data_IF_358550583767
#
_entry.id   IF_358550583767
#
_cell.length_a   1.000
_cell.length_b   1.000
_cell.length_c   1.000
_cell.angle_alpha   90.00
_cell.angle_beta   90.00
_cell.angle_gamma   90.00
#
_symmetry.space_group_name_H-M   'P 1'
#
loop_
_entity.id
_entity.type
_entity.pdbx_description
1 polymer ?
#
# COMPACT_ATOMS: atom_id res chain seq x y z
N UNK A 1 0.87 -79.38 -53.23
CA UNK A 1 1.03 -78.01 -53.43
C UNK A 1 0.37 -77.27 -52.53
N UNK A 2 0.96 -76.88 -51.58
CA UNK A 2 0.39 -75.96 -50.21
C UNK A 2 1.18 -74.82 -50.40
N UNK A 3 0.27 -73.99 -50.73
CA UNK A 3 0.57 -72.18 -51.23
C UNK A 3 0.61 -72.04 -49.39
N UNK A 4 1.48 -71.51 -48.77
CA UNK A 4 1.41 -70.28 -47.97
C UNK A 4 0.88 -69.45 -48.15
N UNK A 5 -0.47 -68.82 -47.49
CA UNK A 5 -0.22 -67.01 -47.60
C UNK A 5 0.22 -66.43 -46.14
N UNK A 6 1.20 -65.38 -46.38
CA UNK A 6 1.46 -64.95 -45.35
C UNK A 6 0.60 -63.64 -45.24
N UNK A 7 0.51 -63.50 -43.99
CA UNK A 7 -0.50 -62.27 -43.64
C UNK A 7 0.83 -61.30 -43.23
N UNK A 8 0.48 -59.70 -43.77
CA UNK A 8 1.30 -58.98 -43.27
C UNK A 8 0.50 -58.13 -41.88
N UNK A 9 1.62 -58.32 -40.79
CA UNK A 9 1.85 -57.51 -39.42
C UNK A 9 2.16 -56.06 -39.84
N UNK A 10 0.55 -55.52 -39.79
CA UNK A 10 0.52 -53.99 -39.58
C UNK A 10 1.33 -53.29 -37.96
N UNK A 11 2.36 -52.57 -37.99
CA UNK A 11 2.94 -51.87 -36.46
C UNK A 11 1.95 -50.89 -36.72
N UNK A 12 1.18 -50.89 -35.98
CA UNK A 12 0.59 -49.02 -35.27
C UNK A 12 1.89 -48.43 -34.53
N UNK A 13 2.27 -47.61 -35.01
CA UNK A 13 3.30 -46.66 -34.32
C UNK A 13 2.25 -45.44 -33.68
N UNK A 14 2.02 -45.93 -32.10
CA UNK A 14 1.15 -44.77 -31.57
C UNK A 14 2.38 -43.72 -31.42
N UNK A 15 2.36 -42.36 -32.39
CA UNK A 15 3.15 -41.29 -31.15
C UNK A 15 2.38 -40.59 -30.16
N UNK A 16 2.97 -41.00 -29.29
CA UNK A 16 2.42 -40.67 -28.12
C UNK A 16 3.15 -38.57 -28.48
N UNK A 17 2.24 -37.86 -28.56
CA UNK A 17 2.54 -36.52 -28.53
C UNK A 17 2.14 -36.25 -27.11
N UNK A 18 3.75 -35.47 -26.70
CA UNK A 18 4.11 -34.94 -25.07
C UNK A 18 3.08 -34.04 -25.68
N UNK A 19 2.25 -33.31 -25.19
CA UNK A 19 1.53 -31.61 -25.23
C UNK A 19 2.50 -31.35 -24.04
N UNK A 20 3.25 -30.69 -24.47
CA UNK A 20 3.89 -29.56 -23.40
C UNK A 20 2.89 -28.41 -23.47
N UNK A 21 2.06 -28.29 -22.15
CA UNK A 21 1.46 -26.60 -22.00
C UNK A 21 2.81 -26.17 -21.50
N UNK A 22 2.78 -25.40 -22.85
CA UNK A 22 3.39 -23.76 -22.85
C UNK A 22 2.86 -23.50 -20.99
N UNK A 23 3.34 -23.12 -20.28
CA UNK A 23 2.84 -22.05 -19.37
C UNK A 23 3.34 -21.24 -19.87
N UNK A 24 2.22 -20.38 -20.28
CA UNK A 24 2.57 -18.81 -20.25
C UNK A 24 3.10 -18.29 -19.03
N UNK A 25 3.71 -17.87 -18.72
CA UNK A 25 4.63 -16.97 -17.25
C UNK A 25 4.24 -15.87 -17.97
N UNK A 26 3.19 -15.18 -17.62
CA UNK A 26 3.09 -14.08 -17.03
C UNK A 26 3.32 -14.34 -15.68
N UNK A 27 4.96 -13.30 -15.65
CA UNK A 27 5.55 -13.07 -14.42
C UNK A 27 3.97 -12.79 -13.82
N UNK A 28 4.09 -13.37 -12.68
CA UNK A 28 2.56 -12.97 -11.90
C UNK A 28 3.31 -12.04 -10.83
N UNK A 29 2.75 -10.70 -10.38
CA UNK A 29 3.49 -9.63 -9.86
C UNK A 29 3.62 -10.14 -8.50
N UNK A 30 2.61 -11.23 -8.14
CA UNK A 30 2.69 -11.35 -6.82
C UNK A 30 3.30 -13.22 -6.89
N UNK A 31 4.11 -13.55 -5.52
CA UNK A 31 4.19 -14.41 -5.32
C UNK A 31 3.57 -15.09 -3.88
N UNK A 32 3.23 -16.94 -3.96
CA UNK A 32 2.75 -16.95 -2.77
C UNK A 32 4.06 -18.36 -1.94
N UNK A 33 4.38 -18.18 -0.89
CA UNK A 33 4.77 -18.90 0.20
C UNK A 33 4.17 -19.05 1.69
N UNK A 34 4.78 -20.60 2.34
CA UNK A 34 4.04 -20.93 3.41
C UNK A 34 4.19 -19.10 4.49
N UNK A 35 3.27 -18.67 4.93
CA UNK A 35 3.55 -17.24 5.27
C UNK A 35 4.29 -17.57 7.03
N UNK A 36 5.14 -15.97 7.33
CA UNK A 36 5.62 -15.88 8.30
C UNK A 36 4.31 -15.53 9.62
N UNK A 37 4.63 -15.87 11.10
CA UNK A 37 3.56 -15.58 11.90
C UNK A 37 2.86 -14.03 11.60
N UNK A 38 3.30 -13.19 11.44
CA UNK A 38 2.32 -11.83 11.26
C UNK A 38 2.18 -11.72 10.12
N UNK A 39 2.48 -12.55 8.74
CA UNK A 39 2.60 -12.36 7.06
C UNK A 39 1.35 -13.19 6.45
N UNK A 40 1.59 -12.58 5.30
CA UNK A 40 -0.22 -13.17 4.64
C UNK A 40 0.45 -14.38 3.55
N UNK A 41 1.76 -14.71 3.74
CA UNK A 41 2.02 -15.18 2.56
C UNK A 41 2.14 -15.09 1.17
N UNK A 42 1.42 -13.78 1.09
CA UNK A 42 1.45 -13.23 -0.59
C UNK A 42 2.98 -12.11 0.00
N UNK A 43 3.79 -12.59 -1.33
CA UNK A 43 4.83 -11.80 -1.48
C UNK A 43 4.91 -10.51 -3.20
N UNK A 44 5.62 -9.53 -2.32
CA UNK A 44 5.41 -8.60 -3.95
C UNK A 44 7.04 -8.08 -3.63
N UNK A 45 7.42 -8.01 -4.69
CA UNK A 45 9.06 -7.93 -5.09
C UNK A 45 10.00 -8.25 -4.06
N UNK A 46 9.54 -9.33 -3.22
CA UNK A 46 10.55 -10.16 -2.59
C UNK A 46 10.20 -9.62 -1.04
N UNK A 47 9.62 -9.13 -0.89
CA UNK A 47 8.73 -8.70 1.07
C UNK A 47 7.51 -9.26 0.92
N UNK A 48 7.52 -9.95 2.01
CA UNK A 48 6.22 -10.49 2.29
C UNK A 48 5.19 -9.50 2.98
N UNK A 49 3.97 -9.38 2.70
CA UNK A 49 2.92 -8.56 2.78
C UNK A 49 2.68 -9.01 4.42
N UNK A 50 2.41 -7.94 5.56
CA UNK A 50 1.97 -7.97 6.47
C UNK A 50 0.57 -8.07 6.82
N UNK A 51 0.17 -9.16 7.66
CA UNK A 51 -1.41 -8.89 8.00
C UNK A 51 -2.07 -7.35 8.22
N UNK A 52 -2.80 -6.89 7.90
CA UNK A 52 -3.41 -5.82 7.99
C UNK A 52 -4.02 -5.66 9.43
N UNK A 53 -3.65 -4.63 10.58
CA UNK A 53 -3.76 -4.43 11.74
C UNK A 53 -5.30 -4.14 12.02
N UNK A 54 -6.18 -5.04 12.75
CA UNK A 54 -7.83 -4.64 12.42
C UNK A 54 -8.56 -3.50 13.35
N UNK A 55 -9.41 -3.38 12.76
CA UNK A 55 -9.83 -1.82 14.06
C UNK A 55 -9.29 -2.24 15.66
N UNK A 56 -9.54 -3.40 16.40
CA UNK A 56 -9.01 -3.96 17.55
C UNK A 56 -7.95 -3.01 17.94
N UNK A 57 -6.81 -2.52 17.17
CA UNK A 57 -5.84 -1.79 16.97
C UNK A 57 -6.27 -0.35 17.28
N UNK A 58 -6.76 0.01 17.35
CA UNK A 58 -8.00 1.56 16.99
C UNK A 58 -6.39 2.64 18.49
N UNK A 59 -6.76 2.10 19.37
CA UNK A 59 -6.34 1.99 20.79
C UNK A 59 -4.88 2.69 20.74
N UNK A 60 -4.52 1.94 20.36
CA UNK A 60 -2.76 2.10 19.81
C UNK A 60 -2.64 3.18 18.96
N UNK A 61 -3.36 3.61 17.81
CA UNK A 61 -3.23 4.86 16.88
C UNK A 61 -3.21 5.84 17.66
N UNK A 62 -4.10 6.23 18.60
CA UNK A 62 -4.40 7.28 19.22
C UNK A 62 -3.73 7.64 20.80
N UNK A 63 -2.75 6.35 20.92
CA UNK A 63 -2.13 6.46 22.76
C UNK A 63 -1.60 7.99 22.43
N UNK A 64 -1.07 8.58 23.97
CA UNK A 64 -0.69 9.13 23.88
C UNK A 64 1.24 9.47 23.90
N UNK A 65 1.86 8.29 24.21
CA UNK A 65 3.00 7.95 23.84
C UNK A 65 3.65 8.77 22.28
N UNK A 66 2.31 8.46 21.04
CA UNK A 66 2.69 8.62 20.06
C UNK A 66 3.32 9.56 19.69
N UNK A 67 3.63 10.40 20.14
CA UNK A 67 3.89 12.56 19.78
C UNK A 67 5.18 12.08 20.54
N UNK A 68 5.65 11.41 21.47
CA UNK A 68 6.60 11.04 22.03
C UNK A 68 7.67 9.76 20.63
N UNK A 69 7.24 8.78 20.46
CA UNK A 69 7.75 7.80 19.83
C UNK A 69 7.81 7.98 18.58
N UNK A 70 7.23 8.41 17.19
CA UNK A 70 6.88 9.03 16.39
C UNK A 70 7.34 10.95 15.78
N UNK A 71 7.28 11.28 16.88
CA UNK A 71 7.08 13.24 16.65
C UNK A 71 5.97 13.63 15.59
N UNK A 72 5.52 13.03 15.58
CA UNK A 72 3.92 13.44 14.88
C UNK A 72 3.48 14.66 14.39
N UNK A 73 3.82 15.23 15.21
CA UNK A 73 3.52 17.01 15.39
C UNK A 73 4.39 17.81 14.37
N UNK A 74 5.81 17.05 14.32
CA UNK A 74 6.91 17.43 13.20
C UNK A 74 6.87 16.71 12.33
N UNK A 75 6.44 15.52 11.84
CA UNK A 75 6.04 15.25 10.28
C UNK A 75 4.77 15.93 9.93
N UNK A 76 3.87 16.83 10.40
CA UNK A 76 2.42 17.25 9.94
C UNK A 76 2.83 18.59 9.63
N UNK A 77 4.12 19.18 10.27
CA UNK A 77 4.50 20.38 9.99
C UNK A 77 5.18 20.59 8.87
N UNK A 78 6.53 19.21 8.45
CA UNK A 78 7.09 19.09 7.14
C UNK A 78 6.22 18.80 6.07
N UNK A 79 4.86 17.95 6.49
CA UNK A 79 4.05 18.33 5.21
C UNK A 79 3.63 19.75 4.57
N UNK A 80 4.27 20.10 3.32
CA UNK A 80 4.05 21.10 2.32
C UNK A 80 2.75 21.24 2.18
N UNK A 81 1.46 22.12 2.47
CA UNK A 81 0.54 22.25 2.07
C UNK A 81 0.26 23.44 1.72
N UNK A 82 -0.97 23.91 0.92
CA UNK A 82 -1.46 25.31 1.14
C UNK A 82 -2.78 25.34 1.69
N UNK A 83 -3.36 26.00 1.77
CA UNK A 83 -5.01 26.38 2.54
C UNK A 83 -5.60 25.57 1.14
N UNK A 84 -5.21 25.29 0.19
CA UNK A 84 -6.24 24.97 -0.99
C UNK A 84 -5.77 23.53 -1.45
N UNK A 85 -5.05 23.10 -0.69
CA UNK A 85 -4.08 21.33 -1.22
C UNK A 85 -5.38 20.53 -0.90
N UNK A 86 -5.44 19.51 -1.92
CA UNK A 86 -5.93 18.49 -1.48
C UNK A 86 -5.64 17.04 -1.91
N UNK A 87 -5.78 16.32 -0.03
CA UNK A 87 -4.82 15.47 0.72
C UNK A 87 -5.59 14.40 0.40
N UNK A 88 -5.13 13.35 0.29
CA UNK A 88 -6.48 11.92 0.36
C UNK A 88 -4.69 11.00 0.93
N UNK A 89 -5.10 10.82 2.53
CA UNK A 89 -4.58 9.95 3.43
C UNK A 89 -5.57 8.64 3.48
N UNK A 90 -4.58 7.81 2.97
CA UNK A 90 -4.81 6.55 2.59
C UNK A 90 -4.20 5.69 3.54
N UNK A 91 -5.49 4.81 4.28
CA UNK A 91 -5.72 3.83 5.18
C UNK A 91 -5.18 5.02 7.02
N UNK A 92 -6.54 5.63 6.60
CA UNK A 92 -6.38 6.89 7.42
C UNK A 92 -6.92 6.31 9.04
N UNK A 93 -7.58 4.89 9.29
CA UNK A 93 -7.32 4.51 10.12
C UNK A 93 -8.64 4.96 11.50
N UNK A 94 -8.16 5.99 12.05
CA UNK A 94 -8.96 6.42 13.54
C UNK A 94 -9.03 8.14 12.80
N UNK A 95 -8.30 8.22 11.49
CA UNK A 95 -8.21 9.82 11.01
C UNK A 95 -6.81 11.24 12.03
N UNK A 96 -6.12 10.12 12.68
CA UNK A 96 -5.40 10.78 13.28
C UNK A 96 -4.20 12.08 12.65
N UNK A 97 -3.94 11.62 11.58
CA UNK A 97 -3.55 12.60 10.71
C UNK A 97 -4.31 13.35 10.00
N UNK A 98 -5.77 12.61 9.28
CA UNK A 98 -6.69 13.35 8.40
C UNK A 98 -7.11 14.38 9.37
N UNK A 99 -7.60 14.47 10.56
CA UNK A 99 -7.98 15.84 11.27
C UNK A 99 -7.27 16.75 11.13
N UNK A 100 -6.03 16.73 11.55
CA UNK A 100 -5.05 17.26 11.93
C UNK A 100 -4.42 18.33 10.44
N UNK A 101 -4.20 17.38 9.55
CA UNK A 101 -4.59 18.28 8.33
C UNK A 101 -5.19 19.05 7.96
N UNK A 102 -6.61 18.48 8.36
CA UNK A 102 -7.43 19.66 7.76
C UNK A 102 -7.62 20.79 8.47
N UNK A 103 -6.71 21.53 9.72
CA UNK A 103 -6.49 22.64 10.12
C UNK A 103 -5.72 23.15 8.77
N UNK A 104 -4.19 22.81 7.79
CA UNK A 104 -3.39 23.06 7.28
C UNK A 104 -4.31 23.64 6.11
N UNK A 105 -5.65 22.72 5.49
CA UNK A 105 -6.26 22.69 4.22
C UNK A 105 -7.11 23.43 4.45
N UNK A 106 -7.51 24.95 4.92
CA UNK A 106 -8.90 25.16 5.41
C UNK A 106 -9.78 25.51 3.91
N UNK A 107 -9.30 25.65 3.10
CA UNK A 107 -10.08 26.11 1.57
C UNK A 107 -9.96 24.74 0.57
N UNK A 108 -9.01 23.63 1.11
CA UNK A 108 -8.79 22.63 0.32
C UNK A 108 -9.97 21.32 0.71
N UNK A 109 -9.26 19.92 0.93
CA UNK A 109 -10.14 18.92 1.57
C UNK A 109 -8.87 17.88 1.93
N UNK A 110 -9.49 17.10 2.70
CA UNK A 110 -8.87 15.58 3.30
C UNK A 110 -9.74 14.87 2.91
N UNK A 111 -9.35 13.47 1.87
CA UNK A 111 -10.35 12.47 1.98
C UNK A 111 -9.33 11.31 3.17
N UNK A 112 -10.22 11.10 4.17
CA UNK A 112 -9.61 9.69 4.48
C UNK A 112 -10.28 8.90 4.46
N UNK A 113 -9.28 8.34 3.77
CA UNK A 113 -9.66 6.73 2.99
C UNK A 113 -8.99 5.08 3.91
N UNK A 114 -10.10 4.15 4.05
CA UNK A 114 -10.05 3.39 4.77
C UNK A 114 -10.82 2.29 3.73
N UNK A 115 -10.60 1.17 4.34
CA UNK A 115 -10.80 -0.18 3.86
C UNK A 115 -11.94 -1.47 4.72
N UNK A 116 -11.74 -0.53 6.01
CA UNK A 116 -12.56 -1.53 7.23
C UNK A 116 -13.41 -0.43 7.21
N UNK A 117 -14.94 -1.23 7.86
CA UNK A 117 -15.75 -0.15 8.31
C UNK A 117 -16.24 0.04 9.69
N UNK A 118 -15.18 -0.23 10.42
CA UNK A 118 -15.27 -0.03 11.97
C UNK A 118 -14.40 1.32 11.76
N UNK A 119 -13.45 1.39 11.07
CA UNK A 119 -12.92 2.76 10.88
C UNK A 119 -13.30 3.40 10.53
N UNK A 120 -13.80 3.15 9.55
CA UNK A 120 -15.16 4.13 8.53
C UNK A 120 -16.29 4.79 9.78
N UNK A 121 -16.64 4.12 9.99
CA UNK A 121 -17.71 4.11 11.60
C UNK A 121 -17.14 4.91 12.33
N UNK A 122 -15.67 4.90 13.11
CA UNK A 122 -14.68 5.50 14.03
C UNK A 122 -14.89 7.02 12.90
N UNK A 123 -13.88 7.12 11.45
CA UNK A 123 -13.53 8.29 11.01
C UNK A 123 -15.16 9.12 11.15
N UNK A 124 -16.64 8.82 10.81
CA UNK A 124 -17.95 9.78 11.03
C UNK A 124 -17.84 10.11 12.68
N UNK A 125 -17.96 9.33 13.13
CA UNK A 125 -18.06 9.76 14.39
C UNK A 125 -17.60 11.00 14.55
N UNK A 126 -15.97 10.74 14.83
CA UNK A 126 -14.88 11.59 14.94
C UNK A 126 -15.13 12.71 14.15
N UNK A 127 -15.43 12.91 12.97
CA UNK A 127 -16.00 14.42 11.91
C UNK A 127 -17.03 14.97 12.79
N UNK A 128 -18.59 14.35 13.08
CA UNK A 128 -19.27 14.31 14.01
C UNK A 128 -19.15 15.33 14.88
N UNK A 129 -18.33 14.45 15.84
CA UNK A 129 -18.00 15.37 16.95
C UNK A 129 -17.19 16.76 17.14
N UNK A 130 -15.93 16.82 16.21
CA UNK A 130 -14.97 17.67 15.83
C UNK A 130 -16.00 18.81 14.69
N UNK A 131 -17.26 18.60 14.59
CA UNK A 131 -18.04 19.58 13.75
C UNK A 131 -16.98 19.99 12.08
N UNK A 132 -16.58 18.88 11.88
CA UNK A 132 -15.23 19.14 10.60
C UNK A 132 -16.11 19.32 9.24
N UNK A 133 -15.89 20.49 8.65
CA UNK A 133 -16.13 20.40 7.51
C UNK A 133 -15.56 19.91 5.94
N UNK A 134 -13.88 19.75 6.27
CA UNK A 134 -13.05 19.68 5.46
C UNK A 134 -12.68 18.02 5.44
N UNK A 135 -12.92 17.33 6.02
CA UNK A 135 -12.56 15.51 5.86
C UNK A 135 -13.28 15.06 5.58
N UNK A 136 -13.72 14.37 4.50
CA UNK A 136 -14.37 13.93 3.29
C UNK A 136 -14.19 11.91 3.75
N UNK A 137 -14.88 11.36 3.85
CA UNK A 137 -14.46 9.77 4.36
C UNK A 137 -15.02 9.42 2.95
N UNK A 138 -14.10 8.41 2.59
CA UNK A 138 -14.04 7.71 1.92
C UNK A 138 -13.81 5.94 1.66
N UNK A 139 -14.87 4.85 1.60
CA UNK A 139 -14.68 4.06 1.69
C UNK A 139 -13.77 3.22 0.38
N UNK A 140 -12.62 2.90 0.40
CA UNK A 140 -11.67 2.25 -0.05
C UNK A 140 -11.92 0.64 -0.79
N UNK A 141 -10.79 0.32 -1.50
CA UNK A 141 -10.52 -0.83 -1.81
C UNK A 141 -9.38 -1.57 -1.88
N UNK A 142 -9.10 -2.63 -1.55
CA UNK A 142 -7.75 -3.05 -1.60
C UNK A 142 -6.48 -2.53 -2.93
N UNK A 143 -7.48 -2.40 -3.87
CA UNK A 143 -6.83 -1.60 -5.17
C UNK A 143 -6.53 -0.47 -5.45
N UNK A 144 -7.61 0.30 -4.68
CA UNK A 144 -7.71 1.58 -5.12
C UNK A 144 -8.73 2.45 -3.72
N UNK A 145 -8.28 3.18 -4.03
CA UNK A 145 -8.58 4.34 -3.06
C UNK A 145 -10.31 4.94 -3.26
N UNK A 146 -10.84 5.06 -4.44
CA UNK A 146 -11.66 5.41 -5.01
C UNK A 146 -11.69 7.25 -5.36
N UNK A 147 -10.69 7.62 -5.63
CA UNK A 147 -11.23 9.15 -5.68
C UNK A 147 -10.77 9.54 -6.81
N UNK A 148 -11.53 10.64 -7.40
CA UNK A 148 -11.15 11.26 -8.90
C UNK A 148 -9.65 10.89 -9.49
N UNK A 149 -9.19 11.06 -10.93
CA UNK A 149 -8.54 11.45 -11.00
C UNK A 149 -7.70 12.41 -10.87
N UNK A 150 -6.72 12.65 -11.29
CA UNK A 150 -5.86 13.89 -11.64
C UNK A 150 -6.92 14.87 -10.65
N UNK A 151 -6.72 14.77 -9.14
CA UNK A 151 -8.23 15.47 -8.04
C UNK A 151 -7.02 15.85 -7.11
N UNK A 152 -5.65 14.89 -6.07
CA UNK A 152 -5.09 14.77 -5.59
C UNK A 152 -3.92 15.75 -5.30
N UNK A 153 -3.19 16.82 -4.51
CA UNK A 153 -1.76 17.37 -4.71
C UNK A 153 -1.22 16.54 -3.88
N UNK A 154 -1.94 15.59 -2.43
CA UNK A 154 -0.78 15.07 -1.87
C UNK A 154 -1.35 13.75 -1.30
N UNK A 155 -0.86 12.53 -2.16
CA UNK A 155 -1.39 11.59 -1.52
C UNK A 155 -0.44 10.59 -0.21
N UNK A 156 -0.96 10.33 0.82
CA UNK A 156 0.06 9.81 1.68
C UNK A 156 -0.83 8.54 2.66
N UNK A 157 0.27 7.64 3.10
CA UNK A 157 0.37 6.69 3.87
C UNK A 157 1.20 6.59 5.15
N UNK A 158 0.55 6.72 6.07
CA UNK A 158 1.57 6.68 7.46
C UNK A 158 1.14 4.96 8.08
N UNK A 159 2.61 4.24 8.08
CA UNK A 159 2.50 3.40 8.70
C UNK A 159 1.37 2.47 7.99
N UNK A 160 1.39 2.15 6.65
CA UNK A 160 0.03 1.17 5.63
C UNK A 160 0.68 0.74 4.44
N UNK A 161 2.01 0.87 4.24
CA UNK A 161 2.21 0.88 2.82
C UNK A 161 2.66 -0.92 2.80
N UNK A 162 3.22 -1.40 4.08
CA UNK A 162 3.69 -2.91 4.47
C UNK A 162 2.60 -3.83 4.77
N UNK A 163 1.24 -3.23 4.61
CA UNK A 163 0.07 -3.76 4.76
C UNK A 163 -0.97 -4.22 3.72
N UNK A 164 -0.71 -3.20 2.68
CA UNK A 164 -1.21 -3.02 1.38
C UNK A 164 -1.35 -4.74 0.83
N UNK A 165 -2.67 -5.55 0.59
CA UNK A 165 -2.79 -6.33 -0.30
C UNK A 165 -2.16 -6.93 -1.60
N UNK A 166 -2.40 -5.20 -2.05
CA UNK A 166 -2.46 -5.08 -3.81
C UNK A 166 -1.71 -3.77 -4.11
N UNK A 167 -0.26 -3.87 -3.08
CA UNK A 167 0.75 -2.76 -4.14
C UNK A 167 0.58 -2.16 -5.31
N UNK A 168 0.85 -3.09 -6.21
CA UNK A 168 0.93 -2.63 -7.09
C UNK A 168 -0.53 -2.06 -7.84
N UNK A 169 -1.29 -2.58 -7.91
CA UNK A 169 -2.54 -1.83 -7.99
C UNK A 169 -3.01 -0.02 -7.49
N UNK A 170 -2.56 -0.40 -6.10
CA UNK A 170 -2.78 0.50 -5.51
C UNK A 170 -1.99 1.66 -5.86
N UNK A 171 -0.37 1.77 -6.38
CA UNK A 171 -0.07 2.19 -6.61
C UNK A 171 -0.03 2.84 -7.99
N UNK A 172 -0.38 2.23 -9.09
CA UNK A 172 -1.29 2.55 -10.09
C UNK A 172 -2.26 3.75 -10.13
N UNK A 173 -3.45 3.03 -9.02
CA UNK A 173 -4.27 3.66 -8.87
C UNK A 173 -4.21 5.49 -8.02
N UNK A 174 -3.07 5.46 -7.12
CA UNK A 174 -2.70 6.92 -6.63
C UNK A 174 -1.93 7.23 -7.81
N UNK A 175 -1.01 6.67 -9.10
CA UNK A 175 -0.36 7.36 -10.05
C UNK A 175 -1.47 8.24 -10.62
N UNK A 176 -3.04 7.60 -10.87
CA UNK A 176 -4.21 8.39 -11.82
C UNK A 176 -4.91 9.45 -10.91
N UNK A 177 -4.74 9.28 -9.60
CA UNK A 177 -5.49 10.34 -8.78
C UNK A 177 -4.70 11.54 -8.41
N UNK A 178 -3.17 11.62 -8.68
CA UNK A 178 -2.34 12.16 -8.38
C UNK A 178 -2.30 13.43 -9.48
N UNK A 179 -2.65 14.83 -9.23
CA UNK A 179 -2.45 15.85 -10.45
C UNK A 179 -1.03 15.78 -10.70
N UNK A 180 -0.48 16.57 -11.85
CA UNK A 180 0.59 16.30 -12.88
C UNK A 180 1.86 17.03 -11.69
N UNK A 181 1.84 17.75 -10.53
CA UNK A 181 2.71 17.49 -9.74
C UNK A 181 2.49 17.35 -8.43
N UNK A 182 1.59 16.75 -8.30
CA UNK A 182 1.23 15.90 -6.84
C UNK A 182 2.64 14.74 -7.05
N UNK A 183 2.22 14.42 -5.24
CA UNK A 183 3.21 13.60 -4.72
C UNK A 183 2.91 12.43 -3.64
N UNK A 184 3.47 11.40 -3.61
CA UNK A 184 3.02 10.47 -3.05
C UNK A 184 3.84 10.85 -1.43
N UNK A 185 3.49 10.55 -0.32
CA UNK A 185 4.38 10.47 0.65
C UNK A 185 4.24 9.36 1.74
N UNK A 186 5.30 8.39 1.72
CA UNK A 186 5.07 7.13 2.89
C UNK A 186 6.10 7.73 3.86
N UNK A 187 4.76 7.95 5.26
CA UNK A 187 5.94 7.56 6.51
C UNK A 187 6.28 6.52 7.21
N UNK A 188 6.97 5.38 7.19
CA UNK A 188 7.12 4.04 7.60
C UNK A 188 7.77 3.67 8.49
N UNK A 189 7.71 2.83 9.28
CA UNK A 189 8.54 2.38 10.22
C UNK A 189 10.35 1.61 9.55
N UNK A 190 11.17 2.29 10.29
CA UNK A 190 12.23 2.02 9.60
C UNK A 190 13.13 0.06 9.91
N UNK A 191 13.05 -0.54 8.56
CA UNK A 191 13.22 -1.84 8.46
C UNK A 191 14.95 -1.89 8.99
N UNK A 192 15.49 -0.73 8.42
CA UNK A 192 17.25 -0.83 8.89
C UNK A 192 17.41 -0.75 10.20
N UNK A 193 16.97 -0.83 11.31
CA UNK A 193 16.64 -0.61 12.52
C UNK A 193 15.99 -1.64 13.40
N UNK A 194 16.70 -2.77 14.02
CA UNK A 194 16.19 -3.66 14.76
C UNK A 194 15.61 -3.83 16.03
N UNK A 195 16.13 -2.69 16.22
CA UNK A 195 15.85 -1.68 17.94
C UNK A 195 14.63 -1.92 17.82
N UNK A 196 14.21 -0.80 17.05
CA UNK A 196 12.81 -0.20 16.81
C UNK A 196 11.68 -1.07 17.20
N UNK A 197 10.65 -1.55 18.42
CA UNK A 197 9.83 -2.09 19.14
C UNK A 197 9.00 -2.53 18.43
N UNK A 198 9.09 -2.59 16.73
CA UNK A 198 7.76 -2.81 15.76
C UNK A 198 7.80 -4.35 15.39
N UNK A 199 6.68 -4.73 15.17
CA UNK A 199 7.21 -6.27 14.17
C UNK A 199 7.81 -6.09 13.03
N UNK A 200 8.55 -7.41 12.84
CA UNK A 200 9.42 -7.17 11.56
C UNK A 200 8.67 -6.55 10.12
N UNK A 201 7.92 -7.61 10.08
CA UNK A 201 6.99 -6.96 8.80
C UNK A 201 6.14 -5.93 8.72
N UNK A 202 5.99 -4.94 9.65
CA UNK A 202 5.11 -3.71 9.67
C UNK A 202 6.66 -2.76 9.84
N UNK A 203 7.72 -3.38 9.62
CA UNK A 203 9.06 -2.34 9.05
C UNK A 203 9.32 -2.14 8.13
N UNK A 204 9.52 -1.00 7.33
CA UNK A 204 10.06 -1.36 5.91
C UNK A 204 11.46 -0.34 5.42
N UNK A 205 12.25 -0.84 4.61
CA UNK A 205 13.62 0.00 4.20
C UNK A 205 13.80 0.90 3.37
N UNK A 206 13.97 1.07 3.22
CA UNK A 206 14.23 2.65 2.13
C UNK A 206 14.78 2.24 0.84
N UNK A 207 15.18 1.03 0.97
CA UNK A 207 15.93 0.25 -0.41
C UNK A 207 14.56 -0.49 -1.07
N UNK A 208 13.38 -1.62 -0.16
CA UNK A 208 12.66 -2.07 -0.50
C UNK A 208 11.81 -1.38 -1.13
N UNK A 209 11.58 0.02 -0.18
CA UNK A 209 10.36 0.81 -0.63
C UNK A 209 10.93 0.97 -1.83
N UNK A 210 11.87 1.75 -2.53
CA UNK A 210 12.68 2.49 -3.83
C UNK A 210 12.54 1.73 -4.76
N UNK A 211 12.47 0.09 -4.41
CA UNK A 211 12.46 -0.86 -5.83
C UNK A 211 11.43 -1.00 -6.21
N UNK A 212 10.09 -0.95 -5.10
CA UNK A 212 8.64 -1.18 -5.28
C UNK A 212 8.07 -0.02 -6.17
N UNK A 213 8.63 1.35 -5.56
CA UNK A 213 8.05 2.30 -6.21
C UNK A 213 8.63 2.74 -7.30
N UNK A 214 10.15 2.89 -7.27
CA UNK A 214 10.46 2.85 -8.62
C UNK A 214 9.78 1.64 -9.89
N UNK A 215 9.72 1.11 -9.71
CA UNK A 215 8.63 -0.52 -10.80
C UNK A 215 7.37 -0.12 -10.71
N UNK A 216 6.59 0.75 -10.06
CA UNK A 216 5.46 1.31 -10.21
C UNK A 216 5.21 2.98 -10.84
N UNK A 217 6.82 3.69 -11.50
CA UNK A 217 6.60 4.85 -11.85
C UNK A 217 6.65 6.09 -10.93
N UNK A 218 7.34 5.51 -9.75
CA UNK A 218 7.62 6.57 -8.97
C UNK A 218 9.26 7.06 -8.93
N UNK A 219 9.39 7.70 -8.45
CA UNK A 219 10.83 8.22 -7.63
C UNK A 219 11.07 8.72 -6.40
N UNK A 220 11.95 8.55 -6.14
CA UNK A 220 12.19 9.40 -4.69
C UNK A 220 12.68 10.72 -5.18
N UNK A 221 11.94 11.46 -4.20
CA UNK A 221 12.04 13.02 -4.79
C UNK A 221 12.95 13.64 -3.49
N UNK A 222 12.22 13.13 -2.32
CA UNK A 222 12.82 13.76 -1.08
C UNK A 222 12.74 12.85 0.23
N UNK A 223 14.06 12.82 1.30
CA UNK A 223 14.07 11.51 1.96
C UNK A 223 14.74 12.55 3.19
N UNK A 224 13.30 12.86 4.34
CA UNK A 224 13.44 13.19 5.70
C UNK A 224 14.07 12.24 6.69
N UNK A 225 15.27 13.32 7.39
CA UNK A 225 15.45 12.22 8.39
C UNK A 225 15.56 12.51 9.90
N UNK A 226 14.04 13.45 9.87
CA UNK A 226 13.96 14.14 11.58
C UNK A 226 13.42 13.34 12.31
N UNK A 227 12.21 11.88 11.83
CA UNK A 227 11.28 11.29 12.49
C UNK A 227 12.53 10.54 13.41
N UNK A 228 11.86 10.14 14.53
CA UNK A 228 12.79 9.62 15.71
C UNK A 228 13.19 7.56 15.00
N UNK A 229 11.97 7.34 14.80
CA UNK A 229 11.89 5.96 14.72
C UNK A 229 11.48 5.47 12.75
N UNK A 230 10.65 6.26 12.24
CA UNK A 230 10.03 6.47 10.95
C UNK A 230 10.56 7.42 9.60
N UNK A 231 10.70 6.42 8.84
CA UNK A 231 11.02 7.10 7.64
C UNK A 231 10.10 7.92 6.89
N UNK A 232 10.49 9.57 6.53
CA UNK A 232 9.63 10.23 5.97
C UNK A 232 9.93 10.67 4.02
N UNK A 233 9.79 10.06 3.37
CA UNK A 233 9.52 9.86 2.21
C UNK A 233 8.71 10.23 0.97
N UNK A 234 9.14 11.40 0.11
CA UNK A 234 8.25 11.92 -0.42
C UNK A 234 8.64 11.39 -1.95
N UNK A 235 7.49 11.01 -2.36
CA UNK A 235 7.59 10.38 -3.91
C UNK A 235 6.90 11.11 -5.50
N UNK A 236 7.40 11.13 -6.42
CA UNK A 236 7.07 12.21 -7.48
C UNK A 236 6.77 10.97 -8.18
N UNK A 237 5.59 11.31 -9.48
CA UNK A 237 5.71 10.46 -10.88
C UNK A 237 6.86 10.23 -11.52
N UNK A 238 7.44 9.87 -12.52
CA UNK A 238 8.24 9.86 -13.57
C UNK A 238 7.66 10.33 -14.54
#
# INVERSE_FOLDING_TARGET
MLIKRGIPFLLFITSLVAGYSQKNSHDSIYSFRPHSPDGTGKFYMGREIAFVMGAAGSEWLERNERQQEENTSLAIEKIKLTPNSVVADIGAGTGYYSFKLAAKVTKGKVYAVDIQDEMISYLKNKKALLNDSIVEIIKGTEQSPRLPDNSIDLAMMVDVYHELSYPHEMLQAISKLLKKDGMLLLIEYRGEDPAIPIKALHKTTVLQLNKELNANGFQLYYQGEFLPIQHFLLYKKK
#
